data_IF_556659962864
#
_entry.id   IF_556659962864
#
_cell.length_a   1.000
_cell.length_b   1.000
_cell.length_c   1.000
_cell.angle_alpha   90.00
_cell.angle_beta   90.00
_cell.angle_gamma   90.00
#
_symmetry.space_group_name_H-M   'P 1'
#
loop_
_entity.id
_entity.type
_entity.pdbx_description
1 polymer ?
#
# COMPACT_ATOMS: atom_id res chain seq x y z
N UNK A 1 -2.80 0.37 -17.19
CA UNK A 1 -2.80 2.03 -17.34
C UNK A 1 -3.31 2.53 -18.22
N UNK A 2 -4.54 2.54 -18.44
CA UNK A 2 -5.48 3.15 -19.86
C UNK A 2 -6.31 4.23 -19.37
N UNK A 3 -6.46 5.20 -18.60
CA UNK A 3 -6.95 5.84 -18.09
C UNK A 3 -6.20 6.68 -16.85
N UNK A 4 -6.32 8.00 -17.11
CA UNK A 4 -5.54 9.06 -16.34
C UNK A 4 -6.83 9.98 -15.59
N UNK A 5 -6.86 10.77 -14.87
CA UNK A 5 -7.47 12.44 -14.45
C UNK A 5 -7.54 13.04 -15.21
N UNK A 6 -6.25 13.20 -14.59
CA UNK A 6 -5.44 14.49 -15.25
C UNK A 6 -3.56 14.24 -15.33
N UNK A 7 -3.74 15.23 -15.34
CA UNK A 7 -1.73 15.30 -15.53
C UNK A 7 -0.34 15.32 -14.85
N UNK A 8 -1.40 14.80 -13.19
CA UNK A 8 -0.49 15.39 -11.75
C UNK A 8 -1.38 14.25 -10.73
N UNK A 9 -2.55 14.04 -10.89
CA UNK A 9 -2.83 13.20 -9.68
C UNK A 9 -3.11 11.74 -10.05
N UNK A 10 -2.23 10.96 -9.10
CA UNK A 10 -2.26 9.70 -9.56
C UNK A 10 -2.61 8.79 -8.27
N UNK A 11 -2.62 9.57 -7.39
CA UNK A 11 -3.02 8.85 -5.72
C UNK A 11 -4.47 9.15 -5.72
N UNK A 12 -5.29 7.56 -5.79
CA UNK A 12 -6.88 7.78 -5.43
C UNK A 12 -6.68 6.54 -4.28
N UNK A 13 -8.16 6.95 -3.77
CA UNK A 13 -8.72 5.54 -3.08
C UNK A 13 -9.71 5.67 -3.95
N UNK A 14 -10.51 4.12 -2.69
CA UNK A 14 -11.52 3.58 -4.51
C UNK A 14 -12.62 4.48 -4.40
N UNK A 15 -13.04 5.44 -3.35
CA UNK A 15 -14.09 6.65 -3.65
C UNK A 15 -13.81 7.41 -4.46
N UNK A 16 -11.85 8.04 -4.53
CA UNK A 16 -12.14 8.57 -5.71
C UNK A 16 -12.17 8.15 -7.23
N UNK A 17 -12.00 6.99 -7.16
CA UNK A 17 -11.91 6.35 -8.52
C UNK A 17 -13.23 6.11 -8.83
N UNK A 18 -14.31 6.09 -7.97
CA UNK A 18 -15.61 5.79 -8.18
C UNK A 18 -16.18 7.10 -8.73
N UNK A 19 -15.98 8.11 -7.86
CA UNK A 19 -16.33 9.29 -8.26
C UNK A 19 -15.78 10.43 -9.81
N UNK A 20 -14.15 9.92 -9.56
CA UNK A 20 -13.51 10.86 -10.94
C UNK A 20 -13.18 9.66 -12.05
N UNK A 21 -13.71 8.66 -12.27
CA UNK A 21 -13.83 7.42 -13.07
C UNK A 21 -14.39 8.49 -14.46
N UNK A 22 -14.02 8.63 -15.70
CA UNK A 22 -14.58 8.79 -16.74
C UNK A 22 -14.07 7.94 -18.08
N UNK A 23 -15.07 7.42 -18.77
CA UNK A 23 -14.55 6.88 -20.22
C UNK A 23 -13.86 7.47 -21.30
N UNK A 24 -14.42 8.97 -21.09
CA UNK A 24 -13.37 10.13 -21.90
C UNK A 24 -12.29 10.25 -21.78
N UNK A 25 -11.58 9.55 -20.66
CA UNK A 25 -10.17 9.66 -20.59
C UNK A 25 -9.60 8.01 -20.22
N UNK A 26 -10.51 7.56 -21.22
CA UNK A 26 -9.53 6.10 -21.61
C UNK A 26 -8.69 6.08 -22.74
N UNK A 27 -7.74 6.12 -22.84
CA UNK A 27 -6.49 6.00 -23.56
C UNK A 27 -6.13 4.40 -24.69
N UNK A 28 -6.38 4.44 -25.61
CA UNK A 28 -6.84 3.01 -26.62
C UNK A 28 -4.84 2.52 -26.61
N UNK A 29 -3.79 3.18 -26.35
CA UNK A 29 -2.62 3.17 -26.13
C UNK A 29 -2.28 1.75 -25.63
N UNK A 30 -1.54 0.55 -26.05
CA UNK A 30 -0.80 -0.43 -24.67
C UNK A 30 -0.25 0.64 -23.21
N UNK A 31 -0.65 0.00 -22.34
CA UNK A 31 0.16 0.68 -21.13
C UNK A 31 1.17 -0.68 -20.84
N UNK A 32 2.27 0.16 -20.29
CA UNK A 32 3.07 -1.07 -19.97
C UNK A 32 3.08 -1.18 -17.89
N UNK A 33 3.26 -2.12 -17.41
CA UNK A 33 3.06 -2.26 -16.13
C UNK A 33 4.57 -1.61 -15.52
N UNK A 34 4.46 -0.31 -14.83
CA UNK A 34 5.74 -0.54 -14.02
C UNK A 34 5.45 -0.52 -12.45
N UNK A 35 6.13 -1.92 -11.91
CA UNK A 35 6.46 -2.26 -10.92
C UNK A 35 7.14 -1.04 -10.05
N UNK A 36 8.14 -0.46 -10.10
CA UNK A 36 8.66 0.79 -9.39
C UNK A 36 7.25 1.94 -8.98
N UNK A 37 6.65 1.99 -10.06
CA UNK A 37 5.43 2.65 -9.43
C UNK A 37 4.26 1.89 -8.59
N UNK A 38 4.10 1.17 -8.71
CA UNK A 38 3.31 0.04 -8.22
C UNK A 38 3.58 0.08 -7.04
N UNK A 39 4.65 -0.47 -6.64
CA UNK A 39 5.48 -0.39 -4.97
C UNK A 39 5.47 1.18 -4.54
N UNK A 40 5.38 2.01 -4.80
CA UNK A 40 5.39 3.42 -4.85
C UNK A 40 4.33 3.49 -3.82
N UNK A 41 2.70 3.40 -4.86
CA UNK A 41 1.30 3.44 -4.71
C UNK A 41 0.73 2.59 -3.48
N UNK A 42 1.57 1.01 -3.54
CA UNK A 42 1.32 0.13 -2.17
C UNK A 42 1.62 0.59 -1.25
N UNK A 43 2.76 1.86 -0.67
CA UNK A 43 3.42 2.53 0.00
C UNK A 43 2.67 3.31 0.65
N UNK A 44 2.06 4.07 -0.47
CA UNK A 44 1.63 5.28 -0.42
C UNK A 44 0.26 4.85 0.75
N UNK A 45 -0.61 3.76 -0.14
CA UNK A 45 -1.83 2.73 0.44
C UNK A 45 -1.40 2.10 2.22
N UNK A 46 -0.18 1.70 2.10
CA UNK A 46 0.05 1.89 3.79
C UNK A 46 0.25 2.25 4.52
N UNK A 47 1.18 3.78 4.08
CA UNK A 47 0.95 4.86 5.07
C UNK A 47 -0.07 5.31 5.42
N UNK A 48 -1.43 5.36 4.77
CA UNK A 48 -2.88 5.75 4.82
C UNK A 48 -3.18 4.71 5.95
N UNK A 49 -3.09 3.39 6.06
CA UNK A 49 -4.11 2.67 6.87
C UNK A 49 -3.87 3.30 8.28
N UNK A 50 -4.78 2.68 9.15
CA UNK A 50 -4.82 3.24 10.60
C UNK A 50 -3.72 2.42 10.76
N UNK A 51 -3.12 2.34 11.92
CA UNK A 51 -1.66 1.65 12.54
C UNK A 51 -2.19 -0.19 13.61
N UNK A 52 -3.93 0.31 13.76
CA UNK A 52 -4.19 -1.15 14.54
C UNK A 52 -4.61 -2.05 13.29
N UNK A 53 -5.22 -1.41 12.01
CA UNK A 53 -5.37 -1.55 10.83
C UNK A 53 -3.70 -2.42 10.61
N UNK A 54 -3.13 -1.94 10.39
CA UNK A 54 -1.97 -2.24 9.88
C UNK A 54 -0.89 -2.89 10.69
N UNK A 55 -1.05 -2.89 12.15
CA UNK A 55 -0.57 -4.35 12.33
C UNK A 55 -1.10 -5.37 12.86
N UNK A 56 -2.69 -5.49 12.17
CA UNK A 56 -3.18 -6.74 12.09
C UNK A 56 -2.96 -7.46 10.87
N UNK A 57 -2.23 -6.87 9.58
CA UNK A 57 -2.16 -7.01 8.51
C UNK A 57 -0.51 -7.86 8.28
N UNK A 58 0.36 -7.20 9.24
CA UNK A 58 1.85 -7.51 9.12
C UNK A 58 2.13 -8.46 10.60
N UNK A 59 1.43 -9.10 11.36
CA UNK A 59 1.06 -9.53 12.41
C UNK A 59 1.41 -11.29 11.98
N UNK A 60 0.76 -12.06 10.80
CA UNK A 60 0.93 -13.22 10.00
C UNK A 60 2.12 -13.09 9.29
N UNK A 61 3.11 -12.19 9.25
CA UNK A 61 4.45 -12.22 8.52
C UNK A 61 5.77 -12.54 9.78
N UNK A 62 4.96 -12.03 10.71
CA UNK A 62 5.78 -12.56 11.91
C UNK A 62 5.90 -13.98 12.62
N UNK A 63 4.52 -14.23 12.62
CA UNK A 63 4.19 -15.53 13.00
C UNK A 63 4.70 -16.62 11.83
N UNK A 64 4.46 -16.58 10.78
CA UNK A 64 4.97 -17.20 9.45
C UNK A 64 6.75 -17.61 10.03
N UNK A 65 7.70 -16.37 10.43
CA UNK A 65 9.21 -16.55 10.57
C UNK A 65 9.17 -17.00 11.44
N UNK A 66 8.20 -17.70 12.74
CA UNK A 66 8.39 -18.27 13.89
C UNK A 66 9.21 -16.98 15.25
N UNK A 67 8.73 -15.89 14.76
CA UNK A 67 9.08 -14.71 15.76
C UNK A 67 7.83 -14.79 17.07
N UNK A 68 8.47 -14.73 18.28
CA UNK A 68 7.65 -14.70 19.02
C UNK A 68 6.60 -13.11 19.22
N UNK A 69 6.03 -13.07 18.65
CA UNK A 69 5.11 -11.81 18.50
C UNK A 69 3.77 -12.01 18.91
N UNK A 70 3.31 -10.81 19.59
CA UNK A 70 1.62 -11.09 19.63
C UNK A 70 1.40 -9.60 19.42
N UNK A 71 0.03 -9.54 19.37
CA UNK A 71 -0.43 -8.19 18.68
C UNK A 71 0.21 -7.01 19.20
N UNK A 72 0.03 -6.49 20.18
CA UNK A 72 0.21 -5.76 21.43
C UNK A 72 1.76 -4.96 21.27
N UNK A 73 2.51 -6.10 20.79
CA UNK A 73 3.88 -5.98 20.86
C UNK A 73 4.01 -5.32 18.96
N UNK A 74 3.59 -6.16 18.44
CA UNK A 74 3.67 -5.34 16.59
C UNK A 74 2.88 -3.87 16.23
N UNK A 75 1.64 -3.92 17.26
CA UNK A 75 1.15 -2.63 17.34
C UNK A 75 2.18 -1.48 17.61
N UNK A 76 2.86 -2.03 18.91
CA UNK A 76 3.83 -0.93 19.13
C UNK A 76 4.99 -0.37 18.08
N UNK A 77 5.24 -1.24 17.51
CA UNK A 77 6.71 -1.00 16.66
C UNK A 77 5.78 -0.69 15.04
N UNK A 78 4.48 -0.55 14.92
CA UNK A 78 4.11 -0.49 13.49
C UNK A 78 4.13 1.23 13.24
N UNK A 79 3.77 1.78 14.02
CA UNK A 79 4.66 3.47 13.44
C UNK A 79 6.18 3.25 12.99
N UNK A 80 6.95 3.11 13.59
CA UNK A 80 8.11 3.34 13.03
C UNK A 80 8.57 2.29 11.85
N UNK A 81 7.77 1.10 11.48
CA UNK A 81 7.52 0.54 10.03
C UNK A 81 6.85 1.02 9.18
N UNK A 82 6.09 1.50 9.34
CA UNK A 82 5.07 2.13 8.22
C UNK A 82 5.71 2.93 7.27
N UNK A 83 6.60 3.94 8.09
CA UNK A 83 6.97 4.94 6.74
C UNK A 83 8.39 4.51 6.25
N UNK A 84 9.03 3.26 6.28
CA UNK A 84 9.83 2.78 5.67
C UNK A 84 9.73 1.50 4.70
N UNK A 85 8.18 1.16 4.73
CA UNK A 85 7.82 -0.46 4.11
C UNK A 85 7.15 0.33 3.08
N UNK A 86 7.16 -1.10 1.44
CA UNK A 86 6.92 -1.00 0.63
C UNK A 86 6.20 -1.74 0.15
N UNK A 87 6.52 -2.95 1.06
CA UNK A 87 5.63 -4.26 1.16
C UNK A 87 5.25 -4.57 2.38
N UNK A 88 4.42 -5.00 2.85
CA UNK A 88 3.80 -5.86 4.20
C UNK A 88 4.86 -7.16 4.34
N UNK A 89 5.10 -7.49 3.83
CA UNK A 89 6.67 -8.89 4.20
C UNK A 89 7.70 -8.08 4.59
N UNK A 90 7.88 -6.98 4.40
CA UNK A 90 9.20 -5.79 5.14
C UNK A 90 8.85 -5.81 5.99
N UNK A 91 7.68 -5.70 7.07
CA UNK A 91 7.90 -5.72 8.40
C UNK A 91 8.70 -6.21 8.70
N UNK A 92 8.68 -7.85 8.53
CA UNK A 92 9.56 -8.48 9.29
C UNK A 92 10.79 -8.22 9.33
N UNK A 93 11.77 -7.71 8.12
CA UNK A 93 13.10 -7.15 8.00
C UNK A 93 13.54 -6.21 8.42
N UNK A 94 12.59 -4.89 8.72
CA UNK A 94 12.61 -3.70 9.30
C UNK A 94 12.23 -3.69 10.90
N UNK A 95 11.64 -4.14 11.53
CA UNK A 95 11.76 -5.05 12.56
C UNK A 95 13.06 -5.18 13.39
#
# INVERSE_FOLDING_TARGET
>A
MGWSYDDHTEYFDLKDLVEKFSIEHLNPSPAAINFTKLDHFNGLHIRALDERDLAQRILPFFIEKGLPADFESVLRITPLLKERMGTLDESVTLA
#
